data_IF_736716946324
#
_entry.id   IF_736716946324
#
_cell.length_a   1.000
_cell.length_b   1.000
_cell.length_c   1.000
_cell.angle_alpha   90.00
_cell.angle_beta   90.00
_cell.angle_gamma   90.00
#
_symmetry.space_group_name_H-M   'P 1'
#
loop_
_entity.id
_entity.type
_entity.pdbx_description
1 polymer ?
#
# COMPACT_ATOMS: atom_id res chain seq x y z
N UNK A 1 32.35 19.47 -22.36
CA UNK A 1 31.00 19.23 -22.64
C UNK A 1 29.91 18.85 -21.44
N UNK A 2 28.51 19.76 -21.46
CA UNK A 2 28.37 20.55 -20.19
C UNK A 2 26.77 18.82 -20.07
N UNK A 3 27.24 18.82 -18.67
CA UNK A 3 26.56 17.92 -18.37
C UNK A 3 24.70 18.11 -18.04
N UNK A 4 23.80 17.90 -18.82
CA UNK A 4 22.27 18.48 -19.49
C UNK A 4 21.28 17.98 -18.42
N UNK A 5 21.54 16.92 -17.38
CA UNK A 5 20.43 16.58 -16.33
C UNK A 5 20.95 16.47 -14.90
N UNK A 6 20.94 18.06 -14.48
CA UNK A 6 20.96 18.67 -13.15
C UNK A 6 19.44 18.73 -13.14
N UNK A 7 18.53 18.04 -12.40
CA UNK A 7 17.09 18.27 -12.19
C UNK A 7 17.55 19.81 -11.18
N UNK A 8 16.58 20.52 -11.92
CA UNK A 8 16.38 22.09 -11.25
C UNK A 8 16.09 22.03 -10.17
N UNK A 9 16.94 22.70 -9.00
CA UNK A 9 16.89 22.90 -7.94
C UNK A 9 15.90 22.85 -7.40
N UNK A 10 14.72 22.17 -7.16
CA UNK A 10 13.29 22.70 -6.75
C UNK A 10 13.13 23.89 -5.01
N UNK A 11 12.96 24.80 -4.96
CA UNK A 11 12.95 24.83 -3.45
C UNK A 11 12.33 23.79 -2.20
N UNK A 12 13.03 23.39 -1.28
CA UNK A 12 12.47 22.90 -0.09
C UNK A 12 11.06 22.87 0.10
N UNK A 13 10.56 23.99 0.50
CA UNK A 13 9.40 24.67 0.58
C UNK A 13 8.32 24.35 -0.81
N UNK A 14 8.40 24.52 -2.11
CA UNK A 14 7.72 24.19 -2.85
C UNK A 14 7.41 22.99 -3.04
N UNK A 15 8.83 22.19 -2.78
CA UNK A 15 8.34 20.97 -2.95
C UNK A 15 7.87 19.76 -1.86
N UNK A 16 7.79 20.57 -0.86
CA UNK A 16 6.34 20.26 0.48
C UNK A 16 5.44 20.71 -0.08
N UNK A 17 4.67 21.34 -0.47
CA UNK A 17 3.76 22.61 -0.99
C UNK A 17 2.57 21.17 -1.95
N UNK A 18 3.57 20.71 -2.77
CA UNK A 18 3.22 19.89 -4.15
C UNK A 18 2.93 18.22 -3.33
N UNK A 19 3.85 17.63 -2.70
CA UNK A 19 3.09 16.48 -2.27
C UNK A 19 2.44 16.49 -1.36
N UNK A 20 2.29 17.46 -0.46
CA UNK A 20 0.76 17.76 0.22
C UNK A 20 -0.40 17.64 -0.48
N UNK A 21 -0.37 18.72 -1.21
CA UNK A 21 -1.33 18.64 -2.27
C UNK A 21 -1.90 17.31 -2.77
N UNK A 22 -0.49 16.30 -3.32
CA UNK A 22 -0.90 15.27 -3.89
C UNK A 22 -1.87 14.45 -2.75
N UNK A 23 -1.17 14.51 -1.90
CA UNK A 23 -1.77 13.96 -0.51
C UNK A 23 -3.13 14.09 -0.05
N UNK A 24 -3.64 15.23 0.10
CA UNK A 24 -4.69 15.73 0.35
C UNK A 24 -5.84 15.37 -0.96
N UNK A 25 -5.11 15.36 -2.09
CA UNK A 25 -5.80 15.12 -3.39
C UNK A 25 -6.49 13.37 -3.43
N UNK A 26 -5.30 12.96 -3.11
CA UNK A 26 -5.61 11.29 -3.09
C UNK A 26 -6.35 10.88 -1.39
N UNK A 27 -6.55 11.81 -0.51
CA UNK A 27 -7.02 11.46 0.87
C UNK A 27 -8.87 11.83 0.60
N UNK A 28 -8.93 12.89 -0.12
CA UNK A 28 -10.36 13.29 -0.90
C UNK A 28 -11.21 11.79 -1.65
N UNK A 29 -10.09 11.05 -1.97
CA UNK A 29 -10.69 9.82 -2.76
C UNK A 29 -10.84 8.76 -2.00
N UNK A 30 -10.98 7.45 -2.99
CA UNK A 30 -11.43 5.96 -2.08
C UNK A 30 -9.95 5.56 -2.00
N UNK A 31 -9.90 5.23 -0.34
CA UNK A 31 -9.05 4.31 -0.01
C UNK A 31 -9.16 3.34 0.08
N UNK A 32 -8.64 1.81 0.27
CA UNK A 32 -8.75 0.84 0.78
C UNK A 32 -7.97 0.61 1.51
N UNK A 33 -8.03 -0.05 2.86
CA UNK A 33 -7.49 -0.43 3.70
C UNK A 33 -7.34 -2.07 3.58
N UNK A 34 -6.26 -2.94 3.96
CA UNK A 34 -6.19 -3.77 4.14
C UNK A 34 -5.56 -4.69 5.77
N UNK A 35 -5.54 -5.14 6.26
CA UNK A 35 -5.56 -5.79 7.35
C UNK A 35 -4.30 -6.53 7.80
N UNK A 36 -3.22 -5.85 8.02
CA UNK A 36 -2.05 -6.99 8.48
C UNK A 36 -2.22 -8.66 8.54
N UNK A 37 -3.18 -8.59 9.49
CA UNK A 37 -3.58 -10.37 9.63
C UNK A 37 -4.28 -10.80 8.89
N UNK A 38 -4.96 -10.23 8.17
CA UNK A 38 -5.78 -11.02 6.98
C UNK A 38 -4.41 -10.98 5.64
N UNK A 39 -3.61 -10.24 5.41
CA UNK A 39 -2.62 -10.83 4.48
C UNK A 39 -2.00 -11.88 5.24
N UNK A 40 -1.58 -11.84 6.52
CA UNK A 40 -0.96 -13.02 6.85
C UNK A 40 -1.46 -14.44 7.11
N UNK A 41 -2.60 -14.66 6.97
CA UNK A 41 -3.42 -15.61 7.31
C UNK A 41 -3.83 -16.09 5.45
N UNK A 42 -3.71 -15.05 4.77
CA UNK A 42 -3.93 -15.46 3.42
C UNK A 42 -2.53 -16.00 2.18
N UNK A 43 -1.51 -16.46 3.47
CA UNK A 43 -0.44 -17.04 2.86
C UNK A 43 0.29 -15.46 2.28
N UNK A 44 0.58 -14.60 2.58
CA UNK A 44 0.42 -13.55 2.34
C UNK A 44 0.49 -12.85 0.59
N UNK A 45 -0.70 -13.39 0.57
CA UNK A 45 -1.23 -12.88 -1.25
C UNK A 45 -2.19 -11.78 -0.61
N UNK A 46 -1.50 -10.71 -0.89
CA UNK A 46 -1.74 -9.35 -0.92
C UNK A 46 -3.38 -8.97 -1.84
N UNK A 47 -3.65 -9.65 -3.08
CA UNK A 47 -4.77 -9.89 -3.13
C UNK A 47 -5.79 -10.68 -2.79
N UNK A 48 -6.03 -11.45 -2.39
CA UNK A 48 -6.98 -12.13 -1.98
C UNK A 48 -7.29 -11.29 -0.42
N UNK A 49 -6.07 -11.26 0.23
CA UNK A 49 -6.30 -10.42 1.24
C UNK A 49 -7.51 -8.98 1.56
N UNK A 50 -6.89 -8.52 -0.19
CA UNK A 50 -7.90 -7.24 -0.28
C UNK A 50 -9.21 -7.66 -0.79
N UNK A 51 -9.77 -8.50 -1.25
CA UNK A 51 -10.93 -9.28 -1.89
C UNK A 51 -11.28 -9.62 -0.44
N UNK A 52 -11.02 -10.40 0.73
CA UNK A 52 -11.58 -10.56 1.65
C UNK A 52 -11.39 -9.67 2.80
N UNK A 53 -10.75 -8.43 2.70
CA UNK A 53 -10.98 -7.39 3.10
C UNK A 53 -12.02 -6.86 3.02
N UNK A 54 -12.55 -6.59 1.86
CA UNK A 54 -13.98 -5.69 0.99
C UNK A 54 -15.29 -6.58 1.80
N UNK A 55 -15.00 -8.10 1.62
CA UNK A 55 -15.96 -8.80 1.95
C UNK A 55 -16.70 -8.48 3.43
N UNK A 56 -15.33 -8.70 4.16
CA UNK A 56 -15.56 -8.12 5.69
C UNK A 56 -16.15 -6.82 5.95
N UNK A 57 -15.41 -5.54 5.25
CA UNK A 57 -15.82 -4.61 5.15
C UNK A 57 -17.35 -4.44 4.88
N UNK A 58 -18.21 -5.24 3.58
CA UNK A 58 -19.41 -5.47 3.62
C UNK A 58 -20.40 -5.94 4.75
N UNK A 59 -19.70 -6.57 5.29
CA UNK A 59 -20.64 -7.46 6.29
C UNK A 59 -20.69 -6.38 7.64
N UNK A 60 -19.61 -5.95 7.90
CA UNK A 60 -19.55 -4.32 8.46
C UNK A 60 -21.00 -3.64 8.13
N UNK A 61 -20.88 -3.06 7.24
CA UNK A 61 -22.03 -1.52 6.77
C UNK A 61 -23.03 -2.52 6.06
N UNK A 62 -23.18 -2.92 5.75
CA UNK A 62 -24.00 -3.51 4.73
C UNK A 62 -25.92 -3.80 5.84
N UNK A 63 -26.55 -3.19 5.16
CA UNK A 63 -27.99 -2.84 5.73
C UNK A 63 -28.69 -4.09 6.16
N UNK A 64 -28.55 -4.86 4.70
CA UNK A 64 -29.29 -6.21 4.47
C UNK A 64 -28.83 -7.81 4.81
N UNK A 65 -27.01 -7.45 5.70
CA UNK A 65 -26.71 -8.50 5.62
C UNK A 65 -27.14 -9.59 6.86
N UNK A 66 -28.15 -9.02 7.93
CA UNK A 66 -28.55 -10.06 8.80
C UNK A 66 -29.95 -10.43 8.10
N UNK A 67 -30.38 -9.80 7.81
CA UNK A 67 -31.96 -10.54 6.91
C UNK A 67 -31.37 -11.58 5.60
N UNK A 68 -30.32 -11.10 5.18
CA UNK A 68 -29.49 -12.27 4.44
C UNK A 68 -28.44 -13.27 4.91
N UNK A 69 -28.92 -13.62 6.05
CA UNK A 69 -27.80 -14.71 6.72
C UNK A 69 -26.65 -14.28 6.82
N UNK A 70 -26.26 -13.23 6.37
CA UNK A 70 -24.30 -13.11 6.15
C UNK A 70 -24.42 -13.12 4.95
N UNK A 71 -25.18 -13.26 4.14
CA UNK A 71 -24.69 -13.04 2.61
C UNK A 71 -24.49 -11.81 1.70
N UNK A 72 -23.37 -11.87 1.40
CA UNK A 72 -23.40 -10.58 0.47
C UNK A 72 -23.57 -10.74 -1.09
N UNK A 73 -23.92 -10.04 -1.68
CA UNK A 73 -24.43 -9.79 -3.21
C UNK A 73 -23.49 -8.95 -3.90
N UNK A 74 -22.52 -9.19 -4.98
CA UNK A 74 -21.51 -8.32 -5.17
C UNK A 74 -21.53 -9.05 -6.69
N UNK A 75 -21.66 -8.10 -7.69
CA UNK A 75 -21.09 -8.75 -9.19
C UNK A 75 -19.36 -7.84 -9.13
N UNK A 76 -19.49 -8.81 -10.35
CA UNK A 76 -17.61 -8.79 -10.56
C UNK A 76 -17.39 -7.58 -10.98
N UNK A 77 -17.94 -6.79 -11.57
CA UNK A 77 -17.84 -5.13 -11.95
C UNK A 77 -18.17 -4.55 -10.69
N UNK A 78 -18.79 -4.62 -9.51
CA UNK A 78 -18.68 -3.57 -8.45
C UNK A 78 -17.45 -3.88 -7.76
N UNK A 79 -17.24 -4.98 -7.28
CA UNK A 79 -15.88 -5.71 -7.11
C UNK A 79 -14.57 -5.00 -7.70
N UNK A 80 -14.38 -5.13 -9.05
CA UNK A 80 -13.65 -4.43 -9.74
C UNK A 80 -13.80 -3.06 -9.34
N UNK A 81 -14.65 -2.44 -9.75
CA UNK A 81 -15.04 -0.66 -8.79
C UNK A 81 -14.27 -0.37 -7.65
N UNK A 82 -14.81 -1.66 -6.86
CA UNK A 82 -14.17 -1.21 -5.10
C UNK A 82 -13.10 -1.32 -5.06
N UNK A 83 -12.21 -2.32 -5.12
CA UNK A 83 -11.22 -2.77 -5.27
C UNK A 83 -9.71 -2.81 -6.11
N UNK A 84 -10.37 -2.39 -7.47
CA UNK A 84 -9.09 -2.82 -8.48
C UNK A 84 -8.84 -4.24 -8.90
N UNK A 85 -9.46 -5.33 -8.31
CA UNK A 85 -9.22 -6.54 -8.73
C UNK A 85 -9.97 -7.00 -9.76
N UNK A 86 -9.12 -7.16 -10.72
CA UNK A 86 -9.54 -7.20 -12.75
C UNK A 86 -10.35 -8.83 -12.37
N UNK A 87 -11.33 -9.16 -13.19
CA UNK A 87 -12.06 -10.30 -13.15
C UNK A 87 -11.27 -11.72 -13.05
N UNK A 88 -10.06 -11.72 -13.60
CA UNK A 88 -9.29 -12.88 -13.43
C UNK A 88 -8.73 -13.28 -11.88
N UNK A 89 -8.36 -11.74 -11.49
CA UNK A 89 -7.73 -11.68 -10.61
C UNK A 89 -8.66 -12.34 -9.13
N UNK A 90 -9.89 -11.45 -9.44
CA UNK A 90 -11.40 -12.38 -8.24
C UNK A 90 -11.26 -13.57 -8.25
N UNK A 91 -11.47 -14.44 -9.44
CA UNK A 91 -11.29 -15.55 -9.65
C UNK A 91 -9.97 -16.29 -8.66
N UNK A 92 -9.05 -15.94 -9.04
CA UNK A 92 -8.27 -16.75 -8.36
C UNK A 92 -8.24 -16.23 -6.54
N UNK A 93 -8.55 -15.04 -6.41
CA UNK A 93 -8.45 -15.04 -5.28
C UNK A 93 -9.87 -15.35 -4.50
N UNK A 94 -11.03 -15.66 -5.01
CA UNK A 94 -12.23 -16.67 -4.68
C UNK A 94 -11.52 -17.74 -4.60
N UNK A 95 -11.10 -18.30 -5.40
CA UNK A 95 -10.43 -20.06 -5.60
C UNK A 95 -9.86 -20.36 -4.29
N UNK A 96 -8.21 -19.29 -3.58
CA UNK A 96 -7.91 -19.58 -2.89
C UNK A 96 -8.71 -19.60 -1.55
N UNK A 97 -9.54 -18.10 -1.31
CA UNK A 97 -10.03 -18.22 0.30
C UNK A 97 -10.96 -18.90 0.14
N UNK A 98 -11.63 -19.65 -0.91
CA UNK A 98 -12.28 -20.89 -0.69
C UNK A 98 -11.90 -22.22 -0.38
N UNK A 99 -10.10 -22.28 -0.75
CA UNK A 99 -9.43 -23.11 -0.46
C UNK A 99 -8.97 -23.11 1.12
N UNK A 100 -8.84 -22.13 1.82
CA UNK A 100 -8.51 -21.87 3.07
C UNK A 100 -9.71 -22.00 4.13
N UNK A 101 -11.01 -21.82 3.34
CA UNK A 101 -12.15 -22.06 3.90
C UNK A 101 -12.79 -20.70 5.09
N UNK A 102 -12.31 -19.71 4.12
CA UNK A 102 -12.57 -18.45 4.81
C UNK A 102 -14.18 -17.52 4.06
N UNK A 103 -14.48 -18.12 2.82
CA UNK A 103 -15.39 -18.21 1.83
C UNK A 103 -16.27 -19.15 1.82
N UNK A 104 -17.60 -19.15 1.71
CA UNK A 104 -18.49 -19.74 0.66
C UNK A 104 -18.99 -18.87 -0.59
N UNK A 105 -19.15 -19.28 -1.53
CA UNK A 105 -19.77 -18.65 -2.97
C UNK A 105 -21.51 -20.16 -2.78
N UNK A 106 -22.51 -19.10 -3.00
CA UNK A 106 -23.98 -19.38 -3.50
C UNK A 106 -24.43 -18.36 -4.34
N UNK A 107 -25.49 -18.67 -5.48
CA UNK A 107 -26.01 -18.53 -6.66
C UNK A 107 -27.53 -18.56 -6.28
N UNK A 108 -28.12 -17.33 -6.02
CA UNK A 108 -29.87 -17.29 -5.71
C UNK A 108 -30.34 -16.16 -6.75
N UNK A 109 -31.79 -16.50 -6.54
CA UNK A 109 -32.70 -16.15 -7.61
C UNK A 109 -32.92 -16.78 -8.76
N UNK A 110 -33.54 -16.30 -9.60
CA UNK A 110 -33.77 -16.32 -11.08
C UNK A 110 -32.91 -16.18 -11.75
N UNK A 111 -32.02 -15.12 -11.76
CA UNK A 111 -31.12 -14.36 -12.32
C UNK A 111 -29.95 -15.22 -11.97
N UNK A 112 -29.84 -16.30 -10.78
CA UNK A 112 -28.01 -16.82 -10.18
C UNK A 112 -27.22 -15.80 -10.12
N UNK A 113 -27.49 -14.78 -9.04
CA UNK A 113 -26.80 -13.63 -8.52
C UNK A 113 -26.11 -14.39 -7.55
N UNK A 114 -24.53 -14.18 -8.20
CA UNK A 114 -23.48 -14.34 -7.27
C UNK A 114 -23.55 -13.29 -5.64
N UNK A 115 -22.92 -14.75 -4.33
CA UNK A 115 -23.14 -13.99 -3.12
C UNK A 115 -21.61 -14.59 -2.65
N UNK A 116 -21.29 -14.09 -1.25
CA UNK A 116 -20.81 -14.78 -0.87
C UNK A 116 -20.45 -14.54 0.39
N UNK A 117 -20.18 -15.86 1.73
CA UNK A 117 -20.90 -15.53 2.92
C UNK A 117 -19.04 -15.57 3.28
N UNK A 118 -19.00 -14.89 4.76
CA UNK A 118 -17.50 -14.95 4.99
C UNK A 118 -17.71 -15.94 6.45
N UNK A 119 -16.72 -16.91 6.72
CA UNK A 119 -16.52 -17.67 8.01
C UNK A 119 -15.79 -16.88 8.75
N UNK A 120 -16.15 -16.03 9.26
CA UNK A 120 -15.74 -15.12 10.82
C UNK A 120 -15.20 -15.75 12.18
N UNK A 121 -15.72 -17.27 11.94
CA UNK A 121 -14.73 -18.55 13.08
C UNK A 121 -13.79 -18.99 12.28
N UNK A 122 -13.78 -19.12 11.23
CA UNK A 122 -12.45 -19.69 10.65
C UNK A 122 -11.43 -18.40 10.32
N UNK A 123 -11.29 -17.15 10.27
CA UNK A 123 -10.76 -16.40 10.26
C UNK A 123 -10.30 -15.85 11.79
N UNK A 124 -11.19 -15.90 12.71
CA UNK A 124 -10.74 -15.61 14.00
C UNK A 124 -9.66 -16.77 14.80
N UNK A 125 -10.18 -18.30 14.35
CA UNK A 125 -9.34 -19.28 14.29
C UNK A 125 -7.79 -18.79 13.71
N UNK A 126 -7.43 -18.60 12.78
CA UNK A 126 -6.75 -18.63 11.80
C UNK A 126 -5.54 -17.38 12.36
N UNK A 127 -6.45 -16.39 12.52
CA UNK A 127 -5.29 -15.53 13.64
C UNK A 127 -5.01 -15.83 14.80
N UNK A 128 -5.85 -16.08 15.63
CA UNK A 128 -5.52 -17.24 16.95
C UNK A 128 -4.11 -17.75 16.91
N UNK A 129 -4.37 -18.61 16.17
CA UNK A 129 -3.09 -19.64 15.71
C UNK A 129 -1.57 -19.15 15.20
N UNK A 130 -1.95 -17.82 14.01
CA UNK A 130 -1.00 -17.01 14.13
C UNK A 130 -0.01 -15.92 14.93
N UNK A 131 -0.90 -15.87 15.84
CA UNK A 131 -0.25 -15.07 16.97
C UNK A 131 0.05 -16.03 18.36
N UNK A 132 -0.30 -17.50 18.33
CA UNK A 132 -0.41 -18.39 19.14
C UNK A 132 -0.97 -17.94 20.92
N UNK A 133 -2.26 -17.49 20.13
CA UNK A 133 -3.12 -17.19 21.37
C UNK A 133 -3.78 -18.58 21.84
N UNK A 134 -4.09 -18.84 23.71
CA UNK A 134 -4.09 -20.05 24.41
C UNK A 134 -5.53 -19.86 24.40
N UNK A 135 -6.45 -19.00 23.95
CA UNK A 135 -8.20 -19.08 24.06
C UNK A 135 -8.33 -18.48 22.58
N UNK A 136 -9.30 -19.31 22.17
CA UNK A 136 -9.54 -19.07 20.77
C UNK A 136 -10.85 -18.08 20.75
N UNK A 137 -11.12 -16.88 20.51
CA UNK A 137 -12.03 -16.09 20.23
C UNK A 137 -12.78 -16.36 19.26
N UNK A 138 -14.52 -16.86 19.53
CA UNK A 138 -15.17 -16.97 18.49
C UNK A 138 -15.98 -15.37 18.06
N UNK A 139 -15.53 -15.23 16.69
CA UNK A 139 -16.19 -13.74 16.18
C UNK A 139 -17.05 -14.10 15.23
N UNK A 140 -18.30 -13.26 16.08
CA UNK A 140 -20.26 -13.23 15.75
C UNK A 140 -20.00 -12.28 14.20
N UNK A 141 -21.19 -12.47 13.59
CA UNK A 141 -21.29 -11.37 12.57
C UNK A 141 -21.70 -9.89 13.68
N UNK A 142 -21.83 -9.88 14.85
CA UNK A 142 -22.72 -8.96 15.74
C UNK A 142 -21.11 -8.46 16.36
N UNK A 143 -20.17 -9.05 16.69
CA UNK A 143 -18.76 -8.51 16.98
C UNK A 143 -18.47 -7.88 15.95
N UNK A 144 -18.41 -8.49 14.92
CA UNK A 144 -17.75 -7.78 13.96
C UNK A 144 -18.56 -6.15 13.49
N UNK A 145 -19.55 -6.24 13.27
CA UNK A 145 -19.97 -4.92 13.21
C UNK A 145 -20.23 -3.94 14.50
N UNK A 146 -20.23 -4.54 15.44
CA UNK A 146 -19.97 -3.88 16.51
C UNK A 146 -18.84 -3.04 17.23
N UNK A 147 -17.86 -3.52 16.30
CA UNK A 147 -16.18 -3.78 16.89
C UNK A 147 -15.78 -2.89 18.19
N UNK A 148 -16.55 -3.76 19.01
CA UNK A 148 -16.37 -3.42 20.41
C UNK A 148 -15.20 -4.67 21.04
N UNK A 149 -15.02 -5.78 20.59
CA UNK A 149 -14.11 -6.52 21.08
C UNK A 149 -11.98 -5.87 20.73
N UNK A 150 -11.99 -6.55 22.09
CA UNK A 150 -10.63 -5.88 22.07
C UNK A 150 -9.27 -7.01 21.02
N UNK A 151 -10.17 -8.35 20.65
CA UNK A 151 -9.60 -8.66 19.69
C UNK A 151 -9.63 -8.43 18.11
N UNK A 152 -10.99 -7.37 17.77
CA UNK A 152 -10.74 -6.67 16.67
C UNK A 152 -10.15 -5.55 16.34
N UNK A 153 -9.46 -4.93 17.82
CA UNK A 153 -9.30 -3.61 17.75
C UNK A 153 -7.44 -3.94 17.89
N UNK A 154 -7.18 -4.78 18.07
CA UNK A 154 -5.58 -5.43 18.67
C UNK A 154 -5.21 -6.40 17.29
N UNK A 155 -6.30 -7.03 16.37
CA UNK A 155 -5.85 -8.24 15.07
C UNK A 155 -6.05 -7.16 13.87
N UNK A 156 -7.08 -6.45 13.91
CA UNK A 156 -7.34 -5.51 13.11
C UNK A 156 -7.39 -3.92 12.63
N UNK A 157 -6.67 -3.21 13.64
CA UNK A 157 -6.27 -1.93 13.93
C UNK A 157 -5.11 -1.68 12.67
N UNK A 158 -3.81 -2.53 12.16
CA UNK A 158 -2.76 -2.26 11.79
C UNK A 158 -3.21 -2.91 10.29
N UNK A 159 -2.85 -1.71 8.86
CA UNK A 159 -3.15 -1.80 7.36
C UNK A 159 -2.18 -1.37 6.83
N UNK A 160 -1.93 -2.36 5.33
CA UNK A 160 -1.47 -1.50 4.09
C UNK A 160 -2.98 -0.53 3.89
N UNK A 161 -2.98 0.20 3.53
CA UNK A 161 -3.14 1.22 3.03
C UNK A 161 -3.06 1.72 0.73
N UNK A 162 -4.05 1.48 0.29
CA UNK A 162 -3.98 2.14 -1.03
C UNK A 162 -4.91 2.99 -1.65
N UNK A 163 -4.85 3.57 -2.48
CA UNK A 163 -5.82 4.93 -3.38
C UNK A 163 -6.34 4.45 -4.47
N UNK A 164 -7.49 4.29 -4.49
CA UNK A 164 -8.30 3.61 -5.84
C UNK A 164 -7.48 4.61 -7.07
N UNK A 165 -7.37 5.91 -7.40
CA UNK A 165 -6.94 6.84 -8.15
C UNK A 165 -5.25 6.42 -8.81
N UNK A 166 -4.59 5.80 -7.48
CA UNK A 166 -3.79 5.18 -7.74
C UNK A 166 -3.50 3.94 -9.07
N UNK A 167 -4.49 3.23 -8.51
CA UNK A 167 -4.86 2.15 -8.99
C UNK A 167 -5.28 1.78 -10.51
N UNK A 168 -6.33 3.48 -10.79
CA UNK A 168 -6.59 3.44 -12.02
C UNK A 168 -5.68 4.52 -12.96
N UNK A 169 -4.70 5.21 -12.34
CA UNK A 169 -3.28 5.70 -12.66
C UNK A 169 -2.64 4.83 -13.67
N UNK A 170 -2.33 3.51 -12.51
CA UNK A 170 -0.68 2.80 -12.81
C UNK A 170 -1.24 1.50 -13.23
N UNK A 171 -2.70 1.17 -13.83
CA UNK A 171 -3.11 -0.41 -13.91
C UNK A 171 -2.61 -1.32 -12.75
N UNK A 172 -2.51 -1.23 -12.09
CA UNK A 172 -1.09 -2.55 -11.35
C UNK A 172 -1.74 -1.94 -9.48
N UNK A 173 -2.56 -3.18 -8.67
CA UNK A 173 -2.71 -2.49 -7.48
C UNK A 173 -1.22 -2.61 -6.57
N UNK A 174 -0.11 -3.39 -6.63
CA UNK A 174 0.80 -3.75 -6.17
C UNK A 174 1.51 -2.37 -6.36
N UNK A 175 1.66 -1.93 -8.05
CA UNK A 175 2.61 -0.37 -7.75
C UNK A 175 1.76 0.47 -7.24
N UNK A 176 0.18 0.51 -7.30
CA UNK A 176 -0.28 1.75 -6.40
C UNK A 176 -0.08 1.78 -4.67
N UNK A 177 0.40 0.33 -4.29
CA UNK A 177 0.86 -0.34 -3.01
C UNK A 177 1.51 0.95 -3.05
N UNK A 178 2.85 0.62 -3.51
CA UNK A 178 4.10 1.05 -3.02
C UNK A 178 4.07 2.74 -3.77
N UNK A 179 3.55 3.32 -4.28
CA UNK A 179 3.40 5.00 -4.74
C UNK A 179 2.45 5.43 -3.36
N UNK A 180 1.54 4.27 -3.12
CA UNK A 180 0.62 5.00 -1.62
C UNK A 180 1.93 5.02 -1.07
N UNK A 181 2.60 3.73 -0.32
CA UNK A 181 3.16 3.69 0.99
C UNK A 181 4.73 4.70 0.90
N UNK A 182 5.06 4.87 -0.41
CA UNK A 182 6.21 5.89 -0.50
C UNK A 182 5.51 7.41 0.08
N UNK A 183 4.33 7.71 -0.88
CA UNK A 183 3.78 8.86 -0.78
C UNK A 183 3.57 9.22 0.90
N UNK A 184 2.75 8.65 1.55
CA UNK A 184 2.45 8.44 3.22
C UNK A 184 3.40 8.46 4.02
N UNK A 185 4.62 7.93 3.35
CA UNK A 185 6.01 8.08 4.38
C UNK A 185 6.80 9.62 4.31
N UNK A 186 6.78 9.61 3.04
CA UNK A 186 7.01 10.98 2.71
C UNK A 186 6.51 12.24 3.36
N UNK A 187 4.97 11.89 3.15
CA UNK A 187 4.38 13.07 3.69
C UNK A 187 3.95 13.25 5.37
N UNK A 188 3.73 11.89 6.23
CA UNK A 188 3.61 12.22 7.05
C UNK A 188 5.19 12.55 8.07
N UNK A 189 6.41 12.55 7.53
CA UNK A 189 7.52 13.39 8.01
C UNK A 189 7.60 14.59 8.02
N UNK A 190 6.40 15.48 7.08
CA UNK A 190 6.49 17.09 7.11
C UNK A 190 5.28 17.57 7.58
N UNK A 191 4.41 16.95 8.42
CA UNK A 191 3.54 17.16 8.95
C UNK A 191 3.91 18.35 10.29
N UNK A 192 3.06 19.94 10.22
CA UNK A 192 3.64 20.75 11.56
C UNK A 192 3.16 20.48 12.16
N UNK A 193 3.79 20.54 13.81
CA UNK A 193 3.79 20.11 15.27
C UNK A 193 4.48 18.81 15.62
N UNK A 194 5.00 18.11 14.88
CA UNK A 194 5.94 17.14 15.19
C UNK A 194 7.53 17.62 15.49
N UNK A 195 7.82 17.15 16.51
CA UNK A 195 9.09 17.69 16.78
C UNK A 195 10.47 17.08 15.98
N UNK A 196 10.21 16.48 14.68
CA UNK A 196 10.61 16.09 13.77
C UNK A 196 10.60 17.03 12.59
N UNK A 197 10.42 18.11 12.83
CA UNK A 197 9.64 19.09 11.35
C UNK A 197 11.49 19.92 10.61
N UNK A 198 12.37 19.86 11.96
CA UNK A 198 13.42 20.08 11.39
C UNK A 198 13.84 19.75 10.39
N UNK A 199 13.91 18.57 10.06
CA UNK A 199 14.22 18.26 8.17
C UNK A 199 13.38 17.32 7.66
N UNK A 200 12.81 18.29 6.78
CA UNK A 200 11.77 17.80 5.45
C UNK A 200 12.79 16.52 4.96
N UNK A 201 12.72 15.14 5.17
CA UNK A 201 12.67 14.08 4.15
C UNK A 201 11.90 14.15 3.15
N UNK A 202 12.67 14.24 1.82
CA UNK A 202 12.36 14.65 0.71
C UNK A 202 12.40 13.00 -0.05
N UNK A 203 12.60 12.45 0.82
CA UNK A 203 12.94 10.81 0.41
C UNK A 203 12.34 10.00 1.78
N UNK A 204 11.37 8.67 1.22
CA UNK A 204 11.49 7.93 1.82
C UNK A 204 12.54 6.81 1.90
N UNK A 205 13.47 6.41 3.27
CA UNK A 205 14.49 5.74 2.88
C UNK A 205 14.24 4.34 3.83
N UNK A 206 14.35 3.41 3.28
CA UNK A 206 14.19 1.98 3.32
C UNK A 206 15.15 1.51 2.47
N UNK A 207 15.22 -0.16 3.07
CA UNK A 207 15.83 -1.80 2.86
C UNK A 207 14.21 -2.14 1.61
N UNK A 208 14.91 -3.06 0.58
CA UNK A 208 13.95 -4.04 0.27
C UNK A 208 13.30 -4.69 1.05
N UNK A 209 13.70 -4.90 2.44
CA UNK A 209 12.97 -5.96 3.55
C UNK A 209 11.85 -5.16 4.40
N UNK A 210 12.55 -3.96 4.88
CA UNK A 210 11.20 -2.99 5.54
C UNK A 210 10.58 -2.38 4.62
N UNK A 211 10.66 -2.44 2.87
CA UNK A 211 9.74 -2.18 1.92
C UNK A 211 8.56 -3.35 2.21
N UNK A 212 9.27 -4.70 2.27
CA UNK A 212 7.93 -5.85 2.32
C UNK A 212 7.45 -6.18 3.84
N UNK A 213 7.72 -5.31 4.75
CA UNK A 213 7.17 -5.08 5.92
C UNK A 213 6.37 -4.22 5.88
N UNK A 214 6.39 -3.20 5.21
CA UNK A 214 5.43 -1.93 4.82
C UNK A 214 3.95 -2.79 3.67
N UNK A 215 4.79 -3.20 2.86
CA UNK A 215 3.37 -3.46 1.57
C UNK A 215 3.05 -4.98 1.38
N UNK A 216 4.03 -5.82 1.82
CA UNK A 216 3.73 -7.22 1.97
C UNK A 216 4.14 -7.42 0.51
N UNK A 217 5.17 -7.03 -0.48
CA UNK A 217 4.96 -7.41 -1.26
C UNK A 217 6.45 -7.95 -1.65
N UNK A 218 7.01 -9.21 -2.18
CA UNK A 218 8.12 -9.82 -2.84
C UNK A 218 8.89 -8.66 -3.22
N UNK A 219 10.64 -9.35 -3.20
CA UNK A 219 11.44 -8.74 -3.64
C UNK A 219 11.36 -8.20 -5.70
N UNK A 220 10.99 -9.48 -6.44
CA UNK A 220 10.51 -9.12 -7.48
C UNK A 220 9.29 -8.36 -7.78
N UNK A 221 8.73 -8.31 -7.06
CA UNK A 221 7.30 -7.42 -7.30
C UNK A 221 7.66 -6.05 -6.92
N UNK A 222 8.71 -6.02 -5.77
CA UNK A 222 9.26 -4.25 -5.79
C UNK A 222 10.08 -4.25 -7.01
N UNK A 223 10.88 -4.53 -7.53
CA UNK A 223 11.76 -4.60 -8.11
C UNK A 223 10.82 -4.28 -9.79
N UNK A 224 9.83 -4.68 -10.19
CA UNK A 224 8.78 -4.64 -11.14
C UNK A 224 8.47 -3.18 -10.95
N UNK A 225 7.89 -3.12 -10.14
CA UNK A 225 6.96 -1.67 -9.53
C UNK A 225 7.96 -0.44 -9.44
N UNK A 226 8.97 -0.76 -9.04
CA UNK A 226 10.07 0.31 -9.14
C UNK A 226 10.41 0.54 -10.71
N UNK A 227 10.76 -0.35 -11.15
CA UNK A 227 10.88 -0.18 -12.86
C UNK A 227 9.51 0.86 -13.10
N UNK A 228 8.87 0.43 -13.07
CA UNK A 228 7.53 0.88 -13.38
C UNK A 228 7.69 2.59 -13.35
N UNK A 229 7.48 2.68 -11.88
CA UNK A 229 7.77 3.96 -11.43
C UNK A 229 8.36 4.81 -11.88
N UNK A 230 10.07 4.26 -11.95
CA UNK A 230 10.76 5.17 -12.74
C UNK A 230 10.95 5.63 -13.77
N UNK A 231 10.10 4.59 -14.66
CA UNK A 231 10.40 4.66 -16.50
C UNK A 231 9.26 5.65 -16.59
N UNK A 232 7.99 5.66 -16.01
CA UNK A 232 7.02 7.23 -15.85
C UNK A 232 7.48 8.36 -14.96
N UNK A 233 8.79 8.30 -14.41
CA UNK A 233 9.03 9.68 -13.92
C UNK A 233 8.75 9.81 -12.66
N UNK A 234 7.59 8.92 -11.79
CA UNK A 234 7.02 8.90 -10.71
C UNK A 234 7.89 9.13 -9.50
N UNK A 235 8.71 7.64 -9.63
CA UNK A 235 10.04 7.47 -8.98
C UNK A 235 11.38 8.02 -9.11
N UNK A 236 12.31 8.75 -8.41
CA UNK A 236 13.58 8.66 -8.31
C UNK A 236 14.48 8.38 -7.36
N UNK A 237 15.19 7.70 -7.64
CA UNK A 237 15.77 6.62 -6.02
C UNK A 237 17.63 6.58 -6.40
N UNK A 238 17.83 6.23 -5.15
CA UNK A 238 18.82 6.76 -5.24
C UNK A 238 19.46 5.34 -4.12
N UNK A 239 20.67 4.72 -4.27
CA UNK A 239 21.14 3.71 -3.50
C UNK A 239 22.42 3.85 -2.75
N UNK A 240 22.28 3.70 -1.97
CA UNK A 240 23.63 3.84 -0.75
C UNK A 240 24.00 2.07 0.24
N UNK A 241 25.22 1.79 -0.70
CA UNK A 241 25.37 0.12 -0.82
C UNK A 241 26.09 0.04 0.68
N UNK A 242 26.73 0.79 1.20
CA UNK A 242 26.99 0.76 2.85
C UNK A 242 26.06 -0.08 3.83
N UNK A 243 24.64 0.28 4.07
CA UNK A 243 23.13 0.02 4.08
C UNK A 243 22.21 -0.74 3.70
N UNK A 244 22.76 -0.77 2.69
CA UNK A 244 21.35 -1.98 1.44
C UNK A 244 19.93 -0.88 1.33
N UNK A 245 20.35 0.77 2.16
CA UNK A 245 19.14 1.44 1.78
C UNK A 245 18.80 2.12 0.44
N UNK A 246 17.44 2.10 0.16
CA UNK A 246 17.31 2.89 -1.02
C UNK A 246 16.68 4.26 -0.78
N UNK A 247 16.37 5.23 -1.55
CA UNK A 247 16.46 6.37 -1.08
C UNK A 247 15.21 7.45 -2.22
N UNK A 248 14.16 6.47 -1.95
CA UNK A 248 12.61 6.93 -2.90
C UNK A 248 12.41 8.47 -2.85
N UNK A 249 12.16 8.85 -4.24
CA UNK A 249 11.82 10.36 -3.55
C UNK A 249 10.31 9.76 -4.91
N UNK A 250 8.95 10.78 -4.34
CA UNK A 250 8.20 10.52 -5.20
C UNK A 250 8.07 12.35 -6.18
N UNK A 251 7.98 12.08 -6.98
CA UNK A 251 8.00 13.09 -7.62
C UNK A 251 6.58 13.54 -8.18
N UNK A 252 5.85 14.18 -7.59
CA UNK A 252 4.73 15.14 -6.81
C UNK A 252 4.61 16.01 -7.91
N UNK A 253 5.37 16.45 -8.77
CA UNK A 253 5.13 17.50 -9.75
C UNK A 253 4.87 16.58 -11.04
N UNK A 254 5.30 15.30 -11.15
CA UNK A 254 4.65 14.67 -12.57
C UNK A 254 3.30 13.88 -12.21
N UNK A 255 3.21 13.47 -10.41
CA UNK A 255 2.06 12.65 -10.40
C UNK A 255 0.77 13.87 -10.18
N UNK A 256 0.69 14.90 -9.34
CA UNK A 256 -0.54 15.56 -9.42
C UNK A 256 -0.97 16.08 -11.16
N UNK A 257 -0.24 16.32 -12.12
CA UNK A 257 -0.90 16.83 -13.16
C UNK A 257 -1.69 15.60 -13.79
N UNK A 258 -1.13 14.14 -13.72
CA UNK A 258 -1.46 12.76 -13.93
C UNK A 258 -3.18 12.53 -13.04
N UNK A 259 -3.07 12.98 -11.79
CA UNK A 259 -4.10 12.85 -11.13
C UNK A 259 -5.49 13.78 -11.61
N UNK A 260 -5.28 14.64 -11.75
CA UNK A 260 -6.14 15.68 -12.52
C UNK A 260 -6.80 15.83 -13.20
N UNK A 261 -5.95 15.00 -14.37
CA UNK A 261 -6.74 14.85 -16.08
C UNK A 261 -6.67 13.33 -16.36
N UNK A 262 -7.20 12.37 -14.91
CA UNK A 262 -7.48 10.88 -14.97
C UNK A 262 -6.46 9.97 -15.90
N UNK A 263 -4.99 10.43 -16.24
CA UNK A 263 -4.05 9.35 -17.47
C UNK A 263 -4.13 7.73 -16.47
N UNK A 264 -3.95 7.49 -17.58
CA UNK A 264 -3.88 6.10 -17.09
C UNK A 264 -2.74 6.01 -17.75
N UNK A 265 -1.49 5.57 -17.43
CA UNK A 265 -0.19 4.69 -17.66
C UNK A 265 -0.32 3.21 -18.43
N UNK A 266 0.02 3.47 -19.67
CA UNK A 266 0.41 1.91 -20.33
C UNK A 266 1.30 1.45 -19.67
N UNK A 267 1.58 0.08 -19.73
CA UNK A 267 2.79 -1.06 -19.31
C UNK A 267 3.79 -1.09 -20.89
N UNK A 268 4.29 0.00 -20.44
CA UNK A 268 5.53 0.10 -21.55
C UNK A 268 5.72 -0.86 -21.68
N UNK A 269 5.98 -1.47 -23.28
CA UNK A 269 7.04 -2.60 -23.74
C UNK A 269 8.59 -2.29 -23.13
N UNK A 270 8.90 -2.89 -22.12
CA UNK A 270 10.38 -2.97 -21.82
C UNK A 270 11.06 -3.05 -22.53
N UNK A 271 12.14 -2.48 -22.90
CA UNK A 271 12.85 -2.57 -24.26
C UNK A 271 13.77 -3.48 -23.76
N UNK A 272 14.75 -4.67 -23.77
CA UNK A 272 15.53 -5.86 -22.90
C UNK A 272 16.58 -5.29 -22.96
N UNK A 273 17.01 -4.06 -22.84
CA UNK A 273 18.49 -3.05 -23.08
C UNK A 273 18.72 -2.59 -21.93
N UNK A 274 17.59 -2.08 -20.58
CA UNK A 274 17.09 -0.97 -20.17
C UNK A 274 18.69 -1.65 -18.10
N UNK A 275 18.97 -3.12 -18.81
CA UNK A 275 19.60 -3.07 -18.06
C UNK A 275 21.06 -2.86 -17.61
N UNK A 276 21.62 -2.68 -18.89
CA UNK A 276 22.97 -2.61 -19.16
C UNK A 276 23.74 -1.23 -19.09
N UNK A 277 22.66 0.41 -18.97
CA UNK A 277 23.26 1.72 -18.70
C UNK A 277 21.95 1.91 -17.78
N UNK A 278 21.97 1.50 -16.00
CA UNK A 278 21.94 3.02 -15.10
C UNK A 278 22.64 3.33 -14.70
N UNK A 279 23.11 4.44 -15.13
CA UNK A 279 24.25 5.22 -13.95
C UNK A 279 23.81 5.08 -12.94
N UNK A 280 24.75 4.81 -12.29
CA UNK A 280 25.49 4.35 -11.10
C UNK A 280 25.66 6.06 -10.13
N UNK A 281 24.48 6.55 -9.73
CA UNK A 281 24.92 8.04 -9.22
C UNK A 281 25.33 8.06 -8.17
N UNK A 282 26.90 7.85 -8.33
CA UNK A 282 28.02 8.12 -7.18
C UNK A 282 27.79 9.18 -6.48
N UNK A 283 27.29 9.27 -5.33
CA UNK A 283 27.23 10.88 -4.58
C UNK A 283 28.77 11.44 -4.62
N UNK A 284 29.24 12.08 -5.32
CA UNK A 284 30.52 12.32 -5.33
C UNK A 284 30.58 13.88 -4.50
N UNK A 285 29.57 13.87 -3.63
CA UNK A 285 29.92 15.54 -2.91
C UNK A 285 29.52 15.22 -1.20
N UNK A 286 30.67 14.80 -0.44
CA UNK A 286 31.46 14.37 1.14
C UNK A 286 30.42 15.52 1.97
N UNK A 287 30.05 16.86 1.24
CA UNK A 287 29.89 17.84 1.98
C UNK A 287 28.03 17.51 3.02
N UNK A 288 27.30 17.13 1.83
CA UNK A 288 26.58 16.95 2.37
C UNK A 288 26.33 15.50 3.92
N UNK A 289 27.21 14.96 3.47
CA UNK A 289 27.46 13.75 4.85
C UNK A 289 28.18 14.17 5.74
N UNK A 290 28.72 15.02 5.96
CA UNK A 290 29.42 15.59 6.75
C UNK A 290 28.54 16.54 8.03
N UNK A 291 27.74 16.99 7.44
CA UNK A 291 26.52 17.55 7.75
C UNK A 291 25.32 16.74 8.94
N UNK A 292 25.16 15.47 8.17
CA UNK A 292 24.84 14.43 8.94
C UNK A 292 25.06 13.51 9.96
N UNK A 293 27.10 13.62 9.75
CA UNK A 293 27.25 13.07 10.94
C UNK A 293 26.84 14.08 12.34
N UNK A 294 27.86 15.58 11.94
CA UNK A 294 27.53 16.08 12.90
C UNK A 294 26.58 16.34 13.89
N UNK A 295 25.34 16.15 12.80
CA UNK A 295 23.73 16.37 14.08
C UNK A 295 23.69 15.19 15.09
N UNK A 296 24.29 13.96 14.20
CA UNK A 296 24.02 12.75 15.21
C UNK A 296 24.95 12.36 16.43
N UNK A 297 26.44 13.28 16.46
CA UNK A 297 26.86 13.41 17.50
C UNK A 297 26.97 14.56 18.32
N UNK A 298 25.65 15.40 18.50
CA UNK A 298 25.46 16.32 19.44
C UNK A 298 24.44 15.88 20.07
N UNK A 299 22.92 14.90 19.18
CA UNK A 299 22.13 14.18 19.81
C UNK A 299 22.51 13.48 20.79
N UNK A 300 23.98 13.00 20.91
CA UNK A 300 24.28 11.70 22.18
C UNK A 300 25.20 12.48 23.21
N UNK A 301 25.35 13.76 22.78
CA UNK A 301 25.95 14.74 24.49
C UNK A 301 25.35 15.66 24.99
N UNK A 302 23.84 15.63 24.72
CA UNK A 302 22.59 16.14 25.06
C UNK A 302 21.77 15.53 26.38
N UNK A 303 21.93 14.24 26.53
CA UNK A 303 21.75 13.77 27.39
C UNK A 303 22.93 13.27 28.96
N UNK A 304 22.90 13.59 29.97
CA UNK A 304 23.43 13.63 30.85
C UNK A 304 23.25 14.94 31.56
#
# INVERSE_FOLDING_TARGET
MTNKFAPAMISPVEFNSNLLKCWRRLQAGRKISVHRSIIQITDDDVKSAIFLSQLMYWLRVGTEIISRDGWIFKSIQETEMETGLTVSEQRSCKDHLKKLGYIETGHFGQGKKLAFRVHLDAISRAICDLFDLEDITQLTLEDWRKQELSFIRDYFSDSVVYHMDLVRLTGDIYIAIMLSTALYNSARHGTPGTRSFTRQRLYYTATMEQWKQDTYLGRKTQERGRLFLQTHGLFSEAHYFQNSRIFTHVNSDVLMPMLDQNIRLSKAHQPKQARANQPSLLLEDNRDLESVKTDISDMRKGTS
#
